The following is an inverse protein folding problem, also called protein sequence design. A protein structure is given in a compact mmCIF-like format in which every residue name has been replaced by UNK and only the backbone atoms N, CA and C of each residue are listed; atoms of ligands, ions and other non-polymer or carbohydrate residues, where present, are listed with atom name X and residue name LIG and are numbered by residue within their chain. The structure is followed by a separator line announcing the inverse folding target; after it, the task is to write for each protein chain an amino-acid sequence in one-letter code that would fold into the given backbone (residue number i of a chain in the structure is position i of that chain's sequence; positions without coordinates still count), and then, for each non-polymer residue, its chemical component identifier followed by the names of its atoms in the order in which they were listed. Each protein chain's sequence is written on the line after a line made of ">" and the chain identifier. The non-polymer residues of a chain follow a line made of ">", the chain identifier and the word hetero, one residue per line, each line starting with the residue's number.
data_IF_714740782256
#
_entry.id   IF_714740782256
#
_cell.length_a   1.000
_cell.length_b   1.000
_cell.length_c   1.000
_cell.angle_alpha   90.00
_cell.angle_beta   90.00
_cell.angle_gamma   90.00
#
_symmetry.space_group_name_H-M   'P 1'
#
loop_
_entity.id
_entity.type
_entity.pdbx_description
1 polymer ?
#
# COMPACT_ATOMS: atom_id res chain seq x y z
N UNK A 1 -3.00 15.53 12.77
CA UNK A 1 -3.95 15.78 12.61
C UNK A 1 -4.76 15.75 10.89
N UNK A 2 -5.99 16.30 10.51
CA UNK A 2 -6.47 16.32 9.44
C UNK A 2 -5.77 16.98 8.24
N UNK A 3 -4.74 17.97 8.40
CA UNK A 3 -3.65 18.99 7.94
C UNK A 3 -2.36 17.67 7.49
N UNK A 4 -1.87 17.21 8.55
CA UNK A 4 -0.86 16.38 8.89
C UNK A 4 -1.17 15.14 7.61
N UNK A 5 -2.16 14.45 7.64
CA UNK A 5 -2.50 13.10 6.46
C UNK A 5 -2.84 13.38 5.18
N UNK A 6 -3.22 15.13 4.88
CA UNK A 6 -3.49 15.70 3.91
C UNK A 6 -1.76 16.06 3.00
N UNK A 7 -1.29 16.35 4.10
CA UNK A 7 0.38 16.59 3.56
C UNK A 7 1.51 15.63 3.43
N UNK A 8 1.04 14.26 4.21
CA UNK A 8 1.47 13.31 4.20
C UNK A 8 1.06 12.98 2.51
N UNK A 9 -0.46 12.98 2.01
CA UNK A 9 -0.89 12.51 0.54
C UNK A 9 -0.11 12.83 -0.47
N UNK A 10 -0.31 14.27 -0.33
CA UNK A 10 0.32 15.21 -1.11
C UNK A 10 1.97 15.04 -1.54
N UNK A 11 2.67 14.78 -0.36
CA UNK A 11 4.20 14.40 -0.39
C UNK A 11 4.04 13.00 -1.37
N UNK A 12 3.67 11.80 -0.85
CA UNK A 12 3.54 10.55 -1.44
C UNK A 12 2.93 10.35 -3.34
N UNK A 13 2.12 11.16 -3.32
CA UNK A 13 1.78 11.81 -4.66
C UNK A 13 3.18 12.49 -5.35
N UNK A 14 3.69 12.97 -5.07
CA UNK A 14 4.69 13.89 -5.59
C UNK A 14 6.04 13.04 -5.76
N UNK A 15 6.60 12.01 -4.58
CA UNK A 15 7.20 11.04 -5.15
C UNK A 15 7.23 9.67 -5.84
N UNK A 16 5.64 9.61 -6.39
CA UNK A 16 5.14 8.41 -6.79
C UNK A 16 5.12 8.73 -8.27
N UNK A 17 5.25 10.17 -8.40
CA UNK A 17 5.00 10.62 -9.96
C UNK A 17 6.69 10.77 -10.13
N UNK A 18 7.12 11.00 -9.43
CA UNK A 18 8.70 10.70 -9.97
C UNK A 18 9.61 9.32 -10.02
N UNK A 19 8.83 8.56 -9.50
CA UNK A 19 8.74 7.27 -10.09
C UNK A 19 9.67 6.25 -8.47
N UNK A 20 9.69 7.54 -7.14
CA UNK A 20 9.83 7.04 -6.20
C UNK A 20 9.35 6.15 -5.68
N UNK A 21 9.73 5.31 -5.03
CA UNK A 21 9.19 4.24 -3.65
C UNK A 21 8.23 5.65 -2.22
N UNK A 22 6.84 4.85 -1.95
CA UNK A 22 6.31 5.57 -1.34
C UNK A 22 6.33 4.71 0.16
N UNK A 23 7.60 3.89 0.60
CA UNK A 23 8.09 3.26 1.10
C UNK A 23 9.22 2.24 1.09
N UNK A 24 10.46 3.68 1.38
CA UNK A 24 12.08 2.99 1.30
C UNK A 24 11.79 2.02 2.31
N UNK A 25 11.53 1.73 3.37
CA UNK A 25 12.38 0.67 4.54
C UNK A 25 10.94 0.42 5.63
N UNK A 26 10.24 1.22 5.68
CA UNK A 26 9.18 1.41 6.66
C UNK A 26 8.21 0.07 6.10
N UNK A 27 7.81 -0.19 4.82
CA UNK A 27 6.80 -0.99 4.54
C UNK A 27 5.58 -0.31 4.30
N UNK A 28 4.62 -0.69 3.23
CA UNK A 28 3.31 -0.24 3.17
C UNK A 28 2.38 -0.17 4.71
N UNK A 29 2.32 -0.98 5.28
CA UNK A 29 1.91 -0.99 6.96
C UNK A 29 0.02 -0.64 6.97
N UNK A 30 -0.72 -0.72 7.74
CA UNK A 30 -1.97 0.10 7.52
C UNK A 30 -2.26 1.32 7.34
N UNK A 31 -1.12 2.67 7.46
CA UNK A 31 -1.43 3.53 7.25
C UNK A 31 -1.38 4.00 5.51
N UNK A 32 -0.60 2.99 5.23
CA UNK A 32 -0.72 3.18 3.16
C UNK A 32 -0.78 2.33 2.42
N UNK A 33 -1.63 1.71 3.02
CA UNK A 33 -2.71 0.44 2.23
C UNK A 33 -3.31 1.17 1.14
N UNK A 34 -4.16 2.23 1.86
CA UNK A 34 -4.61 2.96 0.52
C UNK A 34 -3.90 3.72 -0.35
N UNK A 35 -2.65 4.35 0.08
CA UNK A 35 -1.56 4.85 -1.23
C UNK A 35 -0.57 3.65 -2.03
N UNK A 36 -1.36 2.26 -1.75
CA UNK A 36 -0.16 1.17 -2.67
C UNK A 36 -0.87 1.58 -4.13
N UNK A 37 -2.01 2.16 -4.41
CA UNK A 37 -2.04 2.23 -5.77
C UNK A 37 -1.29 3.07 -6.38
N UNK A 38 -0.49 4.30 -5.51
CA UNK A 38 0.38 5.28 -6.16
C UNK A 38 1.68 4.84 -6.73
N UNK A 39 2.06 3.62 -6.26
CA UNK A 39 3.43 3.28 -6.65
C UNK A 39 3.38 1.78 -7.22
N UNK A 40 2.23 0.78 -7.11
CA UNK A 40 2.01 -0.25 -7.69
C UNK A 40 0.91 -0.36 -9.22
N UNK A 41 0.86 -1.23 -9.93
CA UNK A 41 -0.01 -0.74 -11.17
C UNK A 41 -1.25 -1.73 -10.40
N UNK A 42 -2.46 -1.81 -11.50
CA UNK A 42 -3.10 -2.93 -11.13
C UNK A 42 -2.55 -4.31 -11.17
N UNK A 43 -2.05 -4.74 -12.09
CA UNK A 43 -1.54 -5.38 -12.19
C UNK A 43 -0.97 -6.49 -11.06
N UNK A 44 0.16 -5.84 -10.16
CA UNK A 44 0.56 -5.90 -9.69
C UNK A 44 0.37 -6.08 -8.39
N UNK A 45 -1.19 -5.63 -8.18
CA UNK A 45 -1.76 -5.75 -6.78
C UNK A 45 -2.55 -7.39 -6.89
N UNK A 46 -2.77 -7.42 -8.25
CA UNK A 46 -3.48 -8.52 -8.57
C UNK A 46 -2.81 -9.24 -8.34
N UNK A 47 -1.37 -9.55 -8.77
CA UNK A 47 -0.38 -10.71 -8.11
C UNK A 47 -0.31 -11.05 -6.49
N UNK A 48 0.11 -9.92 -6.18
CA UNK A 48 0.30 -9.89 -4.71
C UNK A 48 -0.78 -10.65 -4.02
N UNK A 49 -2.07 -9.83 -4.35
CA UNK A 49 -3.30 -10.86 -4.13
C UNK A 49 -3.56 -12.04 -3.99
N UNK A 50 -2.83 -13.03 -5.57
CA UNK A 50 -3.18 -13.90 -5.67
C UNK A 50 -2.24 -15.05 -4.61
N UNK A 51 -1.17 -14.40 -4.69
CA UNK A 51 0.11 -14.77 -3.26
C UNK A 51 -0.51 -14.94 -2.52
N UNK A 52 -1.09 -13.93 -1.77
CA UNK A 52 -1.49 -14.22 0.00
C UNK A 52 -3.13 -14.83 -0.18
N UNK A 53 -3.45 -14.93 -1.38
CA UNK A 53 -4.68 -16.22 -1.15
C UNK A 53 -4.49 -17.54 -1.05
N UNK A 54 -3.44 -18.10 -2.45
CA UNK A 54 -2.57 -19.13 -2.30
C UNK A 54 -2.07 -19.53 -0.73
N UNK A 55 -1.70 -18.82 -0.05
CA UNK A 55 -1.23 -19.18 1.47
C UNK A 55 -1.80 -18.84 2.43
N UNK A 56 -2.89 -17.92 2.32
CA UNK A 56 -3.49 -17.22 4.01
C UNK A 56 -5.27 -17.24 2.87
N UNK A 57 -5.64 -18.14 2.86
CA UNK A 57 -6.96 -19.05 2.65
C UNK A 57 -8.22 -17.90 3.15
N UNK A 58 -7.64 -18.16 4.49
CA UNK A 58 -8.78 -18.00 5.37
C UNK A 58 -8.27 -16.48 6.06
N UNK A 59 -7.44 -15.51 5.01
CA UNK A 59 -6.78 -14.61 5.69
C UNK A 59 -6.44 -14.15 7.21
N UNK A 60 -5.92 -14.81 7.63
CA UNK A 60 -5.49 -14.82 9.62
C UNK A 60 -4.38 -13.96 9.35
N UNK A 61 -3.31 -14.23 8.63
CA UNK A 61 -2.13 -13.57 8.22
C UNK A 61 -2.33 -11.91 8.35
N UNK A 62 -2.13 -11.07 9.44
CA UNK A 62 -1.50 -10.09 9.08
C UNK A 62 -2.60 -9.19 8.22
N UNK A 63 -4.11 -9.12 8.92
CA UNK A 63 -5.11 -8.69 8.26
C UNK A 63 -5.20 -6.78 8.08
N UNK A 64 -5.31 -6.04 7.10
CA UNK A 64 -5.50 -4.97 6.83
C UNK A 64 -4.04 -4.36 6.57
N UNK A 65 -2.94 -5.00 6.38
CA UNK A 65 -1.78 -4.64 6.39
C UNK A 65 -1.11 -4.39 5.12
N UNK A 66 -1.29 -5.29 3.96
CA UNK A 66 -0.87 -4.75 2.60
C UNK A 66 -2.34 -4.65 1.84
N UNK A 67 -3.75 -4.76 2.18
CA UNK A 67 -5.09 -4.92 1.49
C UNK A 67 -5.96 -4.42 2.53
N UNK A 68 -6.83 -3.20 1.95
CA UNK A 68 -8.21 -3.01 2.98
C UNK A 68 -8.99 -4.24 3.05
N UNK A 69 -9.77 -4.15 4.22
CA UNK A 69 -10.99 -5.60 3.84
C UNK A 69 -11.13 -5.87 2.69
#
# INVERSE_FOLDING_TARGET
>A
SADDTRIEHLVLERVARSGGSISAEHGVGRMKVDSLHLTRSAAEITAMRAIKSAWDPTGILNQGILFSP
#
